data_IF_096183722674
#
_entry.id   IF_096183722674
#
_cell.length_a   1.000
_cell.length_b   1.000
_cell.length_c   1.000
_cell.angle_alpha   90.00
_cell.angle_beta   90.00
_cell.angle_gamma   90.00
#
_symmetry.space_group_name_H-M   'P 1'
#
loop_
_entity.id
_entity.type
_entity.pdbx_description
1 polymer ?
#
# COMPACT_ATOMS: atom_id res chain seq x y z
N UNK A 1 20.55 15.28 -25.12
CA UNK A 1 19.53 16.09 -25.06
C UNK A 1 18.33 15.20 -24.25
N UNK A 2 17.24 15.88 -24.23
CA UNK A 2 16.39 15.77 -23.82
C UNK A 2 15.19 14.44 -24.07
N UNK A 3 15.69 14.17 -25.45
CA UNK A 3 14.75 12.86 -26.08
C UNK A 3 15.57 11.85 -25.27
N UNK A 4 17.10 12.08 -25.21
CA UNK A 4 17.46 10.90 -25.16
C UNK A 4 17.56 10.46 -23.39
N UNK A 5 16.94 11.57 -22.24
CA UNK A 5 16.69 11.65 -21.08
C UNK A 5 15.26 10.88 -20.88
N UNK A 6 14.55 10.98 -21.78
CA UNK A 6 13.39 10.27 -21.84
C UNK A 6 13.20 9.04 -21.99
N UNK A 7 14.00 9.19 -22.99
CA UNK A 7 14.09 7.18 -23.59
C UNK A 7 14.78 6.80 -22.47
N UNK A 8 15.58 7.07 -21.91
CA UNK A 8 16.32 6.41 -20.75
C UNK A 8 15.51 5.97 -19.66
N UNK A 9 14.74 7.36 -19.36
CA UNK A 9 13.66 7.34 -18.35
C UNK A 9 12.61 6.00 -18.52
N UNK A 10 12.16 6.31 -20.20
CA UNK A 10 11.22 5.05 -20.50
C UNK A 10 11.80 3.47 -20.00
N UNK A 11 13.05 3.16 -20.64
CA UNK A 11 13.54 2.09 -20.51
C UNK A 11 13.91 1.44 -19.24
N UNK A 12 14.57 2.48 -18.09
CA UNK A 12 14.48 2.02 -16.52
C UNK A 12 13.13 1.82 -16.33
N UNK A 13 12.22 2.63 -16.39
CA UNK A 13 10.84 2.20 -16.24
C UNK A 13 9.91 0.86 -16.89
N UNK A 14 10.48 0.61 -18.29
CA UNK A 14 9.93 -0.66 -18.81
C UNK A 14 11.13 -1.78 -17.95
N UNK A 15 12.05 -1.83 -17.63
CA UNK A 15 12.69 -2.86 -17.08
C UNK A 15 12.64 -2.84 -15.49
N UNK A 16 11.97 -1.86 -14.66
CA UNK A 16 11.43 -2.02 -13.24
C UNK A 16 10.38 -2.84 -13.24
N UNK A 17 8.98 -2.61 -14.20
CA UNK A 17 7.78 -3.35 -14.97
C UNK A 17 8.12 -4.99 -15.06
N UNK A 18 9.01 -5.38 -16.05
CA UNK A 18 9.59 -6.47 -16.36
C UNK A 18 9.79 -7.50 -15.32
N UNK A 19 10.45 -6.69 -14.42
CA UNK A 19 11.24 -7.47 -13.19
C UNK A 19 10.44 -7.35 -12.10
N UNK A 20 8.78 -6.58 -11.60
CA UNK A 20 8.00 -6.49 -10.93
C UNK A 20 6.85 -7.57 -10.84
N UNK A 21 6.96 -8.52 -9.46
CA UNK A 21 6.29 -10.07 -9.90
C UNK A 21 4.89 -9.24 -9.63
N UNK A 22 3.99 -8.23 -8.88
CA UNK A 22 3.02 -7.38 -9.51
C UNK A 22 2.55 -7.69 -10.47
N UNK A 23 3.63 -6.64 -10.92
CA UNK A 23 3.16 -6.23 -12.84
C UNK A 23 2.90 -7.31 -13.97
N UNK A 24 4.05 -8.40 -13.43
CA UNK A 24 3.28 -9.77 -13.71
C UNK A 24 2.16 -10.56 -13.33
N UNK A 25 1.61 -10.35 -12.24
CA UNK A 25 0.44 -10.81 -11.95
C UNK A 25 -0.67 -10.23 -12.38
N UNK A 26 -0.70 -8.94 -12.44
CA UNK A 26 -1.76 -7.97 -13.73
C UNK A 26 -1.73 -8.29 -14.73
N UNK A 27 -0.63 -8.65 -15.56
CA UNK A 27 -0.36 -9.01 -17.13
C UNK A 27 -0.83 -11.00 -17.14
N UNK A 28 -1.54 -11.40 -16.21
CA UNK A 28 -1.13 -13.05 -16.03
C UNK A 28 -0.36 -13.78 -16.11
N UNK A 29 0.71 -13.67 -16.36
CA UNK A 29 2.25 -14.41 -16.24
C UNK A 29 2.44 -14.83 -15.31
N UNK A 30 1.95 -14.63 -14.25
CA UNK A 30 1.85 -15.35 -13.00
C UNK A 30 0.65 -15.51 -12.40
N UNK A 31 -0.28 -16.77 -11.93
CA UNK A 31 -0.72 -17.55 -11.63
C UNK A 31 -0.85 -16.57 -10.02
N UNK A 32 -2.18 -16.24 -9.43
CA UNK A 32 -2.85 -15.21 -8.70
C UNK A 32 -4.32 -15.80 -7.99
N UNK A 33 -4.76 -15.62 -6.69
CA UNK A 33 -5.66 -16.15 -6.33
C UNK A 33 -6.80 -14.57 -6.11
N UNK A 34 -6.91 -14.37 -7.18
CA UNK A 34 -8.03 -12.54 -7.66
C UNK A 34 -8.96 -12.76 -6.87
N UNK A 35 -8.84 -11.43 -6.12
CA UNK A 35 -10.58 -11.28 -5.51
C UNK A 35 -11.32 -10.24 -6.19
N UNK A 36 -10.91 -9.23 -6.86
CA UNK A 36 -10.97 -7.93 -7.42
C UNK A 36 -10.46 -7.62 -8.93
N UNK A 37 -10.84 -6.82 -9.89
CA UNK A 37 -10.18 -6.34 -11.21
C UNK A 37 -10.90 -5.32 -11.16
N UNK A 38 -10.58 -3.93 -12.22
CA UNK A 38 -10.94 -3.21 -12.61
C UNK A 38 -10.36 -2.27 -13.50
N UNK A 39 -10.10 -1.31 -14.42
CA UNK A 39 -9.27 -0.72 -15.01
C UNK A 39 -7.87 0.00 -14.34
N UNK A 40 -8.11 0.00 -12.92
CA UNK A 40 -6.80 0.57 -12.34
C UNK A 40 -6.45 0.25 -10.87
N UNK A 41 -7.13 -1.10 -10.74
CA UNK A 41 -6.73 -2.03 -9.19
C UNK A 41 -6.77 -3.47 -9.61
N UNK A 42 -5.95 -4.12 -9.21
CA UNK A 42 -5.66 -5.68 -9.14
C UNK A 42 -6.24 -5.65 -7.43
N UNK A 43 -6.50 -6.97 -6.95
CA UNK A 43 -6.83 -7.12 -5.65
C UNK A 43 -6.73 -9.14 -5.62
N UNK A 44 -5.82 -9.48 -4.68
CA UNK A 44 -5.49 -10.89 -4.94
C UNK A 44 -4.93 -11.01 -3.29
N UNK A 45 -5.39 -12.89 -3.12
CA UNK A 45 -4.83 -12.91 -2.02
C UNK A 45 -3.22 -13.19 -1.98
N UNK A 46 -2.73 -12.45 0.01
CA UNK A 46 -1.41 -12.81 -0.06
C UNK A 46 -1.48 -14.31 0.29
N UNK A 47 -0.31 -14.89 -0.63
CA UNK A 47 -0.18 -16.51 0.00
C UNK A 47 0.07 -17.25 1.21
N UNK A 48 0.95 -16.04 1.65
CA UNK A 48 1.32 -16.50 2.99
C UNK A 48 -0.28 -16.38 4.26
N UNK A 49 -1.36 -15.53 4.37
CA UNK A 49 -1.95 -15.40 4.44
C UNK A 49 -1.95 -15.46 6.21
N UNK A 50 -1.37 -13.99 6.55
CA UNK A 50 -1.45 -13.58 8.09
C UNK A 50 -2.15 -14.10 8.99
N UNK A 51 -3.97 -13.87 8.64
CA UNK A 51 -4.50 -14.20 9.02
C UNK A 51 -5.72 -14.53 7.81
N UNK A 52 -6.85 -15.53 7.92
CA UNK A 52 -7.98 -15.98 6.87
C UNK A 52 -8.23 -14.91 5.77
N UNK A 53 -8.26 -14.25 4.82
CA UNK A 53 -8.66 -13.84 4.09
C UNK A 53 -7.45 -12.41 3.66
N UNK A 54 -6.34 -12.75 4.33
CA UNK A 54 -5.45 -11.33 3.83
C UNK A 54 -5.22 -11.06 2.42
N UNK A 55 -5.65 -10.21 2.27
CA UNK A 55 -5.55 -9.11 0.70
C UNK A 55 -4.61 -8.32 0.16
N UNK A 56 -4.29 -8.26 -0.96
CA UNK A 56 -3.72 -7.42 -1.28
C UNK A 56 -4.68 -6.23 -2.53
N UNK A 57 -4.23 -5.20 -2.28
CA UNK A 57 -4.56 -4.33 -3.05
C UNK A 57 -3.52 -3.79 -4.20
N UNK A 58 -3.11 -3.75 -5.29
CA UNK A 58 -2.22 -3.01 -6.06
C UNK A 58 -2.73 -2.21 -6.83
N UNK A 59 -2.53 -1.04 -7.11
CA UNK A 59 -3.04 -0.26 -8.33
C UNK A 59 -1.74 -1.09 -9.95
N UNK A 60 -2.76 -0.77 -11.04
CA UNK A 60 -2.38 -1.27 -12.23
C UNK A 60 -1.19 -0.51 -13.01
N UNK A 61 -1.13 0.59 -12.76
CA UNK A 61 -0.20 1.41 -12.85
C UNK A 61 1.04 1.11 -12.08
N UNK A 62 2.61 1.14 -12.22
CA UNK A 62 3.59 0.65 -11.29
C UNK A 62 3.57 2.14 -10.61
N UNK A 63 3.89 1.67 -9.49
CA UNK A 63 4.46 2.85 -8.79
C UNK A 63 5.00 2.34 -7.51
N UNK A 64 6.19 2.33 -6.62
CA UNK A 64 6.97 1.82 -6.08
C UNK A 64 6.43 1.81 -4.53
N UNK A 65 6.04 3.18 -4.41
CA UNK A 65 5.42 3.38 -2.70
C UNK A 65 4.58 4.92 -3.00
N UNK A 66 3.80 5.28 -1.63
CA UNK A 66 3.08 6.42 -1.57
C UNK A 66 3.71 7.50 -1.87
N UNK A 67 5.20 7.58 -1.92
CA UNK A 67 5.86 9.18 -2.05
C UNK A 67 5.49 9.39 -3.91
N UNK A 68 5.23 7.72 -4.82
CA UNK A 68 5.69 8.38 -5.75
C UNK A 68 3.35 8.61 -6.25
N UNK A 69 2.44 8.77 -5.56
CA UNK A 69 1.23 8.76 -5.99
C UNK A 69 0.92 10.22 -6.18
N UNK A 70 0.27 10.52 -7.13
CA UNK A 70 -0.61 11.78 -7.35
C UNK A 70 -2.11 12.18 -7.01
N UNK A 71 -2.53 12.60 -6.52
CA UNK A 71 -4.45 12.74 -6.17
C UNK A 71 -5.23 11.78 -6.74
N UNK A 72 -5.06 11.96 -8.11
CA UNK A 72 -5.63 11.21 -8.66
C UNK A 72 -5.83 9.32 -8.91
N UNK A 73 -4.05 9.44 -8.74
CA UNK A 73 -3.88 7.69 -8.50
C UNK A 73 -4.66 7.36 -7.45
N UNK A 74 -4.60 8.21 -5.97
CA UNK A 74 -4.72 7.80 -4.69
C UNK A 74 -6.27 7.69 -4.87
N UNK A 75 -7.08 8.52 -5.00
CA UNK A 75 -7.98 8.36 -5.41
C UNK A 75 -8.69 7.15 -5.99
N UNK A 76 -8.15 6.68 -7.17
CA UNK A 76 -8.35 5.38 -7.76
C UNK A 76 -8.37 4.09 -6.81
N UNK A 77 -7.44 4.08 -5.99
CA UNK A 77 -6.84 2.51 -5.47
C UNK A 77 -7.62 3.07 -4.15
N UNK A 78 -7.76 4.18 -3.35
CA UNK A 78 -8.06 3.90 -2.19
C UNK A 78 -9.66 4.29 -2.38
N UNK A 79 -9.88 4.84 -3.11
CA UNK A 79 -11.88 4.51 -3.11
C UNK A 79 -12.37 3.08 -3.44
N UNK A 80 -11.00 1.95 -3.71
CA UNK A 80 -11.50 0.66 -3.75
C UNK A 80 -11.77 0.08 -2.37
N UNK A 81 -11.00 0.17 -1.42
CA UNK A 81 -10.46 -0.17 -0.60
C UNK A 81 -11.86 -1.02 0.68
N UNK A 82 -12.83 0.36 0.58
CA UNK A 82 -13.85 -0.09 1.51
C UNK A 82 -14.41 -1.32 1.29
N UNK A 83 -14.99 -0.89 -0.47
CA UNK A 83 -15.44 -2.26 -1.05
C UNK A 83 -15.39 -3.21 -0.57
N UNK A 84 -14.16 -3.73 -1.22
CA UNK A 84 -12.76 -5.11 -0.88
C UNK A 84 -12.99 -5.38 0.56
N UNK A 85 -13.09 -4.43 1.39
CA UNK A 85 -13.11 -4.84 2.87
C UNK A 85 -14.41 -4.95 3.31
N UNK A 86 -15.50 -4.46 2.23
CA UNK A 86 -17.47 -4.38 3.26
C UNK A 86 -17.16 -6.33 2.13
N UNK A 87 -16.58 -6.81 1.30
CA UNK A 87 -16.59 -7.68 0.72
C UNK A 87 -15.89 -9.36 1.94
N UNK A 88 -15.33 -9.05 2.50
CA UNK A 88 -14.25 -9.68 3.17
C UNK A 88 -15.30 -9.76 4.42
N UNK A 89 -16.05 -8.91 5.06
CA UNK A 89 -16.88 -8.92 5.92
C UNK A 89 -17.75 -9.96 5.66
N UNK A 90 -18.71 -9.35 4.75
CA UNK A 90 -19.78 -10.54 4.62
C UNK A 90 -19.05 -12.25 4.39
N UNK A 91 -17.95 -12.33 3.17
CA UNK A 91 -17.41 -13.42 3.69
C UNK A 91 -16.98 -14.39 4.56
N UNK A 92 -16.56 -13.82 5.44
CA UNK A 92 -16.37 -14.16 7.11
C UNK A 92 -17.27 -13.50 7.66
N UNK A 93 -18.22 -13.69 8.37
CA UNK A 93 -19.20 -13.50 9.60
C UNK A 93 -18.60 -13.51 11.17
N UNK A 94 -17.14 -14.10 10.90
CA UNK A 94 -16.82 -14.30 12.24
C UNK A 94 -15.14 -13.48 12.39
N UNK A 95 -15.33 -12.38 11.27
CA UNK A 95 -14.29 -11.32 11.07
C UNK A 95 -14.68 -10.29 12.45
N UNK A 96 -13.73 -9.78 13.37
CA UNK A 96 -14.42 -8.90 14.21
C UNK A 96 -13.22 -7.44 13.84
N UNK A 97 -12.71 -7.11 12.82
CA UNK A 97 -11.90 -6.11 12.71
C UNK A 97 -11.11 -6.62 11.60
N UNK A 98 -10.22 -5.11 10.81
CA UNK A 98 -9.37 -5.48 9.92
C UNK A 98 -8.09 -4.29 10.16
N UNK A 99 -7.24 -4.54 10.03
CA UNK A 99 -5.97 -3.94 10.10
C UNK A 99 -5.66 -3.35 8.15
N UNK A 100 -5.67 -2.20 7.87
CA UNK A 100 -5.00 -1.48 6.71
C UNK A 100 -3.75 -1.47 6.68
N UNK A 101 -2.74 -1.84 5.79
CA UNK A 101 -1.30 -1.22 5.97
C UNK A 101 -0.81 -0.92 4.62
N UNK A 102 0.12 0.26 4.33
CA UNK A 102 0.53 0.40 3.39
C UNK A 102 2.30 0.57 3.69
N UNK A 103 3.09 -0.56 3.66
CA UNK A 103 4.32 -0.68 3.50
C UNK A 103 5.36 0.08 2.98
N UNK A 104 5.90 1.24 3.10
CA UNK A 104 6.56 2.16 2.03
C UNK A 104 8.08 2.39 2.42
N UNK A 105 8.71 1.76 1.80
CA UNK A 105 10.41 1.72 1.33
C UNK A 105 10.74 0.76 2.70
N UNK A 106 12.27 -0.06 2.14
CA UNK A 106 12.56 -1.35 3.16
C UNK A 106 12.31 -1.26 4.56
N UNK A 107 12.90 -0.15 5.23
CA UNK A 107 13.03 0.23 6.73
C UNK A 107 11.32 -0.04 7.06
N UNK A 108 10.42 0.75 6.48
CA UNK A 108 9.42 0.08 6.56
C UNK A 108 8.11 -0.94 6.29
N UNK A 109 9.31 -2.41 5.92
CA UNK A 109 8.76 -3.49 5.91
C UNK A 109 8.65 -3.53 4.35
N UNK A 110 8.33 -2.55 3.62
CA UNK A 110 8.44 -2.97 2.13
C UNK A 110 9.37 -4.11 1.33
N UNK A 111 8.76 -5.26 0.53
CA UNK A 111 9.15 -6.12 0.50
C UNK A 111 9.44 -6.36 -0.91
N UNK A 112 7.86 -5.73 -2.18
CA UNK A 112 7.90 -5.83 -3.13
C UNK A 112 7.69 -4.56 -3.33
N UNK A 113 8.36 -3.93 -4.67
CA UNK A 113 8.45 -2.39 -4.44
C UNK A 113 7.49 -1.86 -5.98
N UNK A 114 6.36 -2.63 -5.53
CA UNK A 114 5.20 -1.89 -6.57
C UNK A 114 4.37 -1.74 -5.21
N UNK A 115 3.63 -0.57 -5.17
CA UNK A 115 2.74 0.11 -3.99
C UNK A 115 1.61 -1.36 -4.02
N UNK A 116 1.16 -1.53 -2.89
CA UNK A 116 0.30 -2.13 -2.55
C UNK A 116 -0.12 -2.05 -1.14
N UNK A 117 -1.35 -2.39 -0.66
CA UNK A 117 -2.16 -2.26 0.70
C UNK A 117 -2.66 -3.51 1.08
N UNK A 118 -2.47 -4.04 2.22
CA UNK A 118 -2.86 -4.88 3.24
C UNK A 118 -4.22 -5.16 3.72
N UNK A 119 -4.85 -5.99 3.53
CA UNK A 119 -5.92 -5.99 4.19
C UNK A 119 -5.92 -7.41 5.45
N UNK A 120 -5.77 -7.07 6.24
CA UNK A 120 -5.68 -8.28 7.09
C UNK A 120 -7.02 -8.20 8.39
N UNK A 121 -7.98 -9.07 7.12
CA UNK A 121 -9.23 -9.75 8.54
C UNK A 121 -8.63 -9.79 10.24
N UNK A 122 -9.31 -9.37 11.08
CA UNK A 122 -8.81 -10.06 12.80
C UNK A 122 -10.30 -10.48 13.08
N UNK A 123 -9.61 -11.60 13.61
CA UNK A 123 -10.47 -12.31 14.17
C UNK A 123 -10.40 -12.75 16.30
N UNK A 124 -9.13 -12.90 16.64
CA UNK A 124 -9.04 -12.89 17.97
C UNK A 124 -7.68 -12.02 17.93
N UNK A 125 -7.42 -11.85 19.90
CA UNK A 125 -5.80 -11.89 20.44
C UNK A 125 -5.04 -12.44 19.91
N UNK A 126 -5.34 -13.92 19.51
CA UNK A 126 -4.79 -15.26 19.14
C UNK A 126 -3.96 -14.63 17.87
N UNK A 127 -4.49 -13.99 16.58
CA UNK A 127 -4.10 -14.11 15.76
C UNK A 127 -2.55 -13.95 15.50
N UNK A 128 -1.98 -14.61 14.49
CA UNK A 128 -0.56 -14.12 14.53
C UNK A 128 -0.04 -12.84 13.76
N UNK A 129 -0.96 -11.98 14.01
CA UNK A 129 -0.31 -10.82 13.76
C UNK A 129 -0.47 -9.57 14.60
N UNK A 130 0.57 -8.90 14.61
CA UNK A 130 0.80 -8.16 16.03
C UNK A 130 1.13 -6.60 15.37
N UNK A 131 0.73 -5.17 16.06
CA UNK A 131 0.94 -4.16 15.51
C UNK A 131 1.88 -3.36 16.91
N UNK A 132 3.26 -2.47 17.12
CA UNK A 132 3.61 -2.55 18.38
C UNK A 132 4.13 -1.00 17.83
N UNK A 133 3.22 0.09 18.71
CA UNK A 133 3.61 1.70 19.01
C UNK A 133 4.65 1.86 19.98
N UNK A 134 5.69 2.53 20.10
CA UNK A 134 6.20 2.98 21.46
C UNK A 134 5.57 4.13 21.69
N UNK A 135 5.36 4.22 23.30
CA UNK A 135 4.76 5.03 23.76
C UNK A 135 5.88 5.79 24.60
N UNK A 136 6.27 7.46 23.87
CA UNK A 136 7.25 8.39 24.35
C UNK A 136 6.56 9.58 24.80
N UNK A 137 5.58 9.70 25.43
CA UNK A 137 4.48 10.96 24.96
C UNK A 137 5.32 11.84 26.09
N UNK A 138 5.90 11.23 27.24
CA UNK A 138 6.74 11.54 28.85
C UNK A 138 8.02 12.49 27.81
N UNK A 139 8.45 12.34 26.68
CA UNK A 139 9.73 12.13 26.21
C UNK A 139 9.67 14.19 25.21
N UNK A 140 8.12 14.16 24.69
CA UNK A 140 8.16 15.20 23.95
C UNK A 140 7.14 16.30 24.80
N UNK A 141 7.61 17.52 25.38
CA UNK A 141 6.86 18.72 25.22
C UNK A 141 6.20 19.22 25.05
N UNK A 142 5.27 20.44 25.06
CA UNK A 142 4.22 20.77 24.10
C UNK A 142 5.44 21.75 23.16
N UNK A 143 6.33 22.19 23.70
CA UNK A 143 7.34 23.03 22.43
C UNK A 143 7.45 22.38 21.43
N UNK A 144 8.37 21.25 21.92
CA UNK A 144 8.98 20.19 20.88
C UNK A 144 7.80 19.73 20.27
N UNK A 145 6.28 19.11 20.59
CA UNK A 145 5.45 18.91 19.50
C UNK A 145 5.30 20.63 18.64
N UNK A 146 5.28 21.29 19.16
CA UNK A 146 4.96 22.47 18.05
C UNK A 146 5.64 22.73 17.08
N UNK A 147 7.26 22.61 17.17
CA UNK A 147 8.23 22.67 16.75
C UNK A 147 8.18 21.15 15.70
N UNK A 148 7.53 20.47 16.35
CA UNK A 148 7.82 19.19 15.12
C UNK A 148 5.93 19.50 14.05
N UNK A 149 5.19 19.75 14.89
CA UNK A 149 4.08 20.61 13.78
C UNK A 149 4.43 21.44 12.46
N UNK A 150 5.32 22.47 13.30
CA UNK A 150 5.41 23.93 12.26
C UNK A 150 6.35 23.56 11.18
N UNK A 151 7.55 22.22 11.35
CA UNK A 151 8.38 22.14 10.40
C UNK A 151 7.33 20.84 9.21
N UNK A 152 6.41 20.08 9.76
CA UNK A 152 5.69 19.38 8.88
C UNK A 152 4.71 20.15 7.81
N UNK A 153 3.79 21.40 8.79
CA UNK A 153 3.00 22.02 8.38
C UNK A 153 4.00 22.98 6.81
N UNK A 154 4.88 23.48 7.07
CA UNK A 154 5.56 24.12 6.22
C UNK A 154 5.64 23.25 4.93
N UNK A 155 5.79 22.37 5.03
CA UNK A 155 6.16 21.13 3.87
C UNK A 155 4.88 21.03 3.16
N UNK A 156 3.82 20.92 3.85
CA UNK A 156 2.37 20.32 3.31
C UNK A 156 1.85 21.39 2.59
N UNK A 157 2.15 22.97 2.42
CA UNK A 157 1.81 23.98 2.18
C UNK A 157 2.41 24.43 1.18
N UNK A 158 4.24 23.73 0.65
CA UNK A 158 5.11 24.28 -0.15
C UNK A 158 4.90 24.04 -1.25
N UNK A 159 3.75 23.71 -2.07
CA UNK A 159 3.43 23.27 -3.42
C UNK A 159 2.13 23.76 -3.66
N UNK A 160 1.56 24.92 -3.01
CA UNK A 160 0.02 25.63 -2.77
C UNK A 160 0.30 26.87 -3.46
#
# INVERSE_FOLDING_TARGET
GKVKLKYLFFMERMFFMENCIFCKIINQEIPSYKIYEDDKVYAFLDISQATKGHTLVVPKRHVADIFEYDPELAGEVFSRVPKIAQALEKAFPEMKGLNILNNNRELAYQSVFHSHIHLVPRYSKEDDFSIHFGNHQDSYGPEELKAIQETIVKQVHSDD
#
